data_IF_482905999087
#
_entry.id   IF_482905999087
#
_cell.length_a   1.000
_cell.length_b   1.000
_cell.length_c   1.000
_cell.angle_alpha   90.00
_cell.angle_beta   90.00
_cell.angle_gamma   90.00
#
_symmetry.space_group_name_H-M   'P 1'
#
loop_
_entity.id
_entity.type
_entity.pdbx_description
1 polymer ?
#
# COMPACT_ATOMS: atom_id res chain seq x y z
N UNK A 1 4.92 9.58 -6.66
CA UNK A 1 4.90 10.16 -7.82
C UNK A 1 6.03 9.40 -8.55
N UNK A 2 6.13 8.56 -9.61
CA UNK A 2 6.91 7.63 -10.35
C UNK A 2 7.63 8.65 -11.34
N UNK A 3 8.63 8.68 -11.32
CA UNK A 3 9.29 9.36 -12.24
C UNK A 3 9.35 8.44 -13.68
N UNK A 4 9.10 8.83 -14.71
CA UNK A 4 9.32 7.55 -15.91
C UNK A 4 10.02 7.98 -17.25
N UNK A 5 11.05 9.17 -16.63
CA UNK A 5 12.34 9.60 -18.16
C UNK A 5 11.67 10.98 -18.30
N UNK A 6 12.79 11.88 -18.80
CA UNK A 6 12.71 12.68 -19.85
C UNK A 6 11.87 13.95 -19.07
N UNK A 7 11.85 13.99 -17.68
CA UNK A 7 11.39 15.12 -16.91
C UNK A 7 9.98 14.67 -16.53
N UNK A 8 9.17 13.16 -16.49
CA UNK A 8 8.12 13.08 -16.83
C UNK A 8 7.46 12.11 -15.49
N UNK A 9 6.40 12.22 -14.91
CA UNK A 9 6.34 11.70 -13.31
C UNK A 9 4.29 11.30 -13.72
N UNK A 10 4.23 9.92 -13.16
CA UNK A 10 3.07 9.32 -12.58
C UNK A 10 2.68 9.68 -11.65
N UNK A 11 1.67 10.29 -11.89
CA UNK A 11 0.75 10.26 -10.14
C UNK A 11 0.13 9.27 -10.23
N UNK A 12 -0.39 8.11 -9.31
CA UNK A 12 -1.06 7.06 -8.81
C UNK A 12 -1.40 7.36 -7.70
N UNK A 13 -3.64 7.52 -7.98
CA UNK A 13 -4.48 7.56 -6.83
C UNK A 13 -5.44 6.71 -7.04
N UNK A 14 -5.76 6.34 -5.88
CA UNK A 14 -6.24 4.99 -5.35
C UNK A 14 -7.26 5.75 -4.34
N UNK A 15 -8.53 5.41 -4.97
CA UNK A 15 -10.37 6.31 -4.83
C UNK A 15 -11.39 5.41 -4.96
N UNK A 16 -12.36 5.82 -4.41
CA UNK A 16 -14.21 5.38 -4.36
C UNK A 16 -14.58 5.92 -5.90
N UNK A 17 -15.54 4.96 -6.53
CA UNK A 17 -16.77 5.31 -7.43
C UNK A 17 -17.61 6.07 -6.44
N UNK A 18 -18.13 6.75 -7.54
CA UNK A 18 -19.20 7.61 -6.70
C UNK A 18 -20.36 6.57 -6.43
N UNK A 19 -20.65 5.55 -6.91
CA UNK A 19 -21.70 4.37 -6.54
C UNK A 19 -21.01 3.80 -5.23
N UNK A 20 -20.11 3.16 -5.14
CA UNK A 20 -19.04 2.61 -3.56
C UNK A 20 -18.98 3.71 -3.07
N UNK A 21 -19.23 5.17 -3.44
CA UNK A 21 -19.48 6.18 -2.22
C UNK A 21 -20.68 6.42 -1.80
N UNK A 22 -21.73 5.87 -2.60
CA UNK A 22 -22.94 6.12 -2.17
C UNK A 22 -23.34 5.14 -0.95
N UNK A 23 -22.69 4.14 -1.45
CA UNK A 23 -22.89 3.06 -0.40
C UNK A 23 -22.27 3.14 0.58
N UNK A 24 -21.47 3.71 1.14
CA UNK A 24 -20.63 4.33 2.19
C UNK A 24 -21.25 5.16 3.11
N UNK A 25 -21.78 6.34 2.34
CA UNK A 25 -22.36 7.49 2.45
C UNK A 25 -23.88 6.88 3.44
N UNK A 26 -24.57 6.23 3.08
CA UNK A 26 -25.76 5.27 3.36
C UNK A 26 -25.57 4.64 4.87
N UNK A 27 -24.48 3.85 4.43
CA UNK A 27 -24.28 2.66 5.53
C UNK A 27 -23.46 3.03 6.59
N UNK A 28 -23.18 3.90 6.81
CA UNK A 28 -22.01 4.25 7.96
C UNK A 28 -21.93 3.37 8.88
N UNK A 29 -20.30 2.92 8.57
CA UNK A 29 -19.66 1.78 8.79
C UNK A 29 -19.96 0.73 8.85
N UNK A 30 -20.07 0.57 7.44
CA UNK A 30 -20.56 -0.74 7.05
C UNK A 30 -18.92 -1.02 6.22
N UNK A 31 -18.36 -2.10 7.18
CA UNK A 31 -17.12 -2.84 6.28
C UNK A 31 -17.07 -3.20 5.02
N UNK A 32 -18.08 -2.88 4.39
CA UNK A 32 -18.03 -3.44 2.93
C UNK A 32 -17.61 -2.71 2.09
N UNK A 33 -17.30 -1.07 2.44
CA UNK A 33 -16.63 -0.22 1.75
C UNK A 33 -15.09 -0.23 0.97
N UNK A 34 -15.36 -1.11 -0.14
CA UNK A 34 -13.47 -1.24 -0.80
C UNK A 34 -13.67 0.32 -1.40
N UNK A 35 -11.86 0.13 -1.64
CA UNK A 35 -11.97 1.36 -2.93
C UNK A 35 -11.88 0.94 -4.43
N UNK A 36 -12.14 1.06 -5.36
CA UNK A 36 -12.15 0.24 -6.91
C UNK A 36 -11.97 1.30 -7.64
N UNK A 37 -11.45 1.81 -7.85
CA UNK A 37 -10.65 2.90 -8.75
C UNK A 37 -9.04 2.79 -8.43
N UNK A 38 -8.31 2.95 -9.34
CA UNK A 38 -6.83 3.42 -9.35
C UNK A 38 -6.58 4.12 -10.31
N UNK A 39 -6.81 5.59 -10.64
CA UNK A 39 -6.00 6.11 -11.39
C UNK A 39 -4.55 6.37 -11.74
N UNK A 40 -3.81 7.05 -12.87
CA UNK A 40 -3.18 7.62 -13.23
C UNK A 40 -3.13 9.14 -14.05
N UNK A 41 -2.11 10.15 -13.03
CA UNK A 41 -1.79 10.96 -13.86
C UNK A 41 -1.02 11.23 -14.57
N UNK A 42 -0.09 11.76 -15.75
CA UNK A 42 1.10 12.06 -16.68
C UNK A 42 1.30 13.71 -15.94
N UNK A 43 1.76 14.16 -15.73
CA UNK A 43 3.02 15.51 -15.21
C UNK A 43 4.15 15.39 -16.09
N UNK A 44 4.35 16.52 -17.04
CA UNK A 44 5.96 16.92 -17.94
C UNK A 44 5.92 18.04 -16.41
N UNK A 45 7.08 17.75 -16.30
CA UNK A 45 7.84 19.00 -15.44
C UNK A 45 8.51 19.93 -15.80
N UNK A 46 8.63 20.11 -17.38
CA UNK A 46 9.70 20.25 -18.39
C UNK A 46 8.81 21.94 -18.96
N UNK A 47 7.19 21.49 -19.11
CA UNK A 47 6.31 22.50 -19.37
C UNK A 47 6.38 23.98 -18.58
N UNK A 48 5.45 24.88 -19.47
CA UNK A 48 5.23 25.79 -19.13
C UNK A 48 6.67 26.35 -18.23
N UNK A 49 8.14 26.55 -18.60
CA UNK A 49 9.26 27.32 -18.24
C UNK A 49 9.24 26.56 -17.07
N UNK A 50 8.95 25.44 -16.97
CA UNK A 50 9.70 24.85 -15.64
C UNK A 50 8.78 24.64 -14.50
N UNK A 51 7.45 25.32 -14.56
CA UNK A 51 6.58 25.17 -13.63
C UNK A 51 5.80 24.06 -13.86
N UNK A 52 5.87 22.90 -14.48
CA UNK A 52 5.08 21.71 -14.83
C UNK A 52 3.57 21.77 -15.46
N UNK A 53 2.82 20.48 -15.50
CA UNK A 53 1.62 20.74 -16.56
C UNK A 53 1.00 19.41 -16.15
N UNK A 54 0.11 18.92 -16.01
CA UNK A 54 -0.71 17.92 -15.75
C UNK A 54 -0.96 17.58 -17.36
N UNK A 55 -0.75 16.96 -17.76
CA UNK A 55 -0.48 16.03 -19.74
C UNK A 55 -2.21 14.72 -19.59
N UNK A 56 -1.45 14.41 -18.57
CA UNK A 56 -3.10 13.29 -18.68
C UNK A 56 -3.46 13.80 -17.44
N UNK A 57 -5.07 13.22 -16.82
CA UNK A 57 -5.41 13.14 -16.00
C UNK A 57 -6.93 12.28 -15.70
N UNK A 58 -6.84 11.65 -14.65
CA UNK A 58 -8.05 10.62 -14.43
C UNK A 58 -7.65 9.50 -15.50
N UNK A 59 -6.91 8.82 -15.91
CA UNK A 59 -6.82 8.06 -16.61
C UNK A 59 -6.85 6.02 -16.29
N UNK A 60 -7.76 5.63 -16.24
CA UNK A 60 -8.21 4.13 -15.24
C UNK A 60 -6.61 3.16 -15.80
N UNK A 61 -6.60 3.00 -14.28
CA UNK A 61 -5.48 2.07 -14.55
C UNK A 61 -6.34 0.26 -13.89
N UNK A 62 -6.81 0.42 -13.07
CA UNK A 62 -8.03 -0.48 -12.35
C UNK A 62 -9.43 0.07 -12.03
N UNK A 63 -10.65 -0.75 -12.83
CA UNK A 63 -11.82 -0.17 -12.40
C UNK A 63 -12.46 -1.58 -11.78
N UNK A 64 -13.71 -1.35 -11.14
CA UNK A 64 -14.32 -2.29 -10.33
C UNK A 64 -13.14 -3.51 -9.72
N UNK A 65 -12.05 -2.97 -9.34
CA UNK A 65 -11.34 -3.44 -8.59
C UNK A 65 -11.78 -3.73 -6.85
N UNK A 66 -11.33 -4.59 -6.38
CA UNK A 66 -11.30 -4.50 -4.37
C UNK A 66 -9.83 -4.12 -4.25
N UNK A 67 -10.07 -3.06 -4.05
CA UNK A 67 -8.72 -2.72 -3.21
C UNK A 67 -8.67 -1.97 -2.32
N UNK A 68 -8.04 -2.44 -1.04
CA UNK A 68 -7.27 -2.10 0.17
C UNK A 68 -7.42 -0.10 0.10
N UNK A 69 -7.63 0.21 1.14
CA UNK A 69 -7.45 1.80 0.90
C UNK A 69 -6.06 1.81 1.45
N UNK A 70 -5.05 1.81 2.30
CA UNK A 70 -3.57 1.13 2.10
C UNK A 70 -2.99 0.28 1.31
N UNK A 71 -1.68 -0.23 1.57
CA UNK A 71 -1.27 -1.46 0.72
C UNK A 71 -0.38 -0.76 -0.73
N UNK A 72 -0.43 0.48 -0.58
CA UNK A 72 -0.28 0.65 -1.77
C UNK A 72 1.65 1.00 -2.19
N UNK A 73 2.60 0.70 -2.90
CA UNK A 73 4.10 0.52 -2.56
C UNK A 73 4.60 0.45 -3.96
N UNK A 74 5.35 1.28 -4.43
CA UNK A 74 6.10 1.00 -5.63
C UNK A 74 7.63 0.59 -5.74
N UNK A 75 8.39 -0.49 -6.04
CA UNK A 75 9.77 -0.88 -6.45
C UNK A 75 10.32 -0.69 -7.78
N UNK A 76 11.46 0.03 -7.75
CA UNK A 76 11.85 -0.38 -8.78
C UNK A 76 12.34 -1.18 -9.58
N UNK A 77 12.35 -2.01 -10.77
CA UNK A 77 12.34 -2.80 -11.46
C UNK A 77 13.63 -2.85 -11.74
N UNK A 78 14.25 -4.30 -11.85
CA UNK A 78 15.66 -4.67 -11.92
C UNK A 78 16.17 -4.05 -12.98
N UNK A 79 15.91 -3.92 -13.89
CA UNK A 79 16.37 -2.97 -15.28
C UNK A 79 17.14 -1.59 -14.84
N UNK A 80 16.44 -0.43 -13.75
CA UNK A 80 16.94 0.31 -13.13
C UNK A 80 15.89 1.58 -13.52
N UNK A 81 15.38 1.39 -14.66
CA UNK A 81 14.62 2.19 -15.30
C UNK A 81 13.21 2.32 -14.78
N UNK A 82 12.30 0.95 -15.33
CA UNK A 82 11.13 0.73 -14.70
C UNK A 82 10.49 0.83 -13.53
N UNK A 83 9.34 0.66 -13.35
CA UNK A 83 9.19 0.26 -11.56
C UNK A 83 7.73 -0.74 -11.51
N UNK A 84 7.95 -1.98 -10.23
CA UNK A 84 6.80 -2.31 -10.36
C UNK A 84 6.03 -0.96 -9.22
N UNK A 85 4.71 -1.55 -9.02
CA UNK A 85 3.71 -1.37 -8.25
C UNK A 85 2.71 -2.01 -7.49
N UNK A 86 2.86 -2.26 -6.34
CA UNK A 86 1.79 -3.23 -5.96
C UNK A 86 0.77 -2.55 -4.48
N UNK A 87 -0.31 -3.01 -5.32
CA UNK A 87 -1.66 -2.12 -5.15
C UNK A 87 -2.11 -3.63 -3.65
N UNK A 88 -2.50 -3.63 -2.66
CA UNK A 88 -2.85 -4.69 -1.44
C UNK A 88 -4.32 -4.63 -1.72
N UNK A 89 -5.08 -5.82 -1.72
CA UNK A 89 -6.33 -5.89 -2.34
C UNK A 89 -7.35 -6.11 -0.79
N UNK A 90 -8.55 -5.64 -1.26
CA UNK A 90 -9.30 -5.28 0.17
C UNK A 90 -9.67 -6.83 0.57
N UNK A 91 -9.95 -6.74 2.08
CA UNK A 91 -9.46 -7.95 2.91
C UNK A 91 -8.93 -8.93 3.05
N UNK A 92 -7.82 -8.88 2.26
CA UNK A 92 -6.63 -10.49 2.15
C UNK A 92 -5.53 -9.75 1.85
N UNK A 93 -4.65 -10.98 1.88
CA UNK A 93 -3.30 -10.82 1.88
C UNK A 93 -2.83 -10.51 0.11
N UNK A 94 -3.54 -10.39 -0.59
CA UNK A 94 -3.47 -10.62 -2.45
C UNK A 94 -3.02 -9.37 -2.98
N UNK A 95 -2.22 -8.84 -4.06
CA UNK A 95 -2.00 -8.11 -4.53
C UNK A 95 -1.82 -7.33 -5.69
N UNK A 96 -2.55 -6.72 -6.43
CA UNK A 96 -2.83 -6.36 -7.63
C UNK A 96 -0.91 -5.95 -8.05
N UNK A 97 -0.69 -6.24 -9.07
CA UNK A 97 1.06 -5.88 -9.62
C UNK A 97 1.00 -5.51 -10.91
N UNK A 98 1.50 -4.52 -10.66
CA UNK A 98 1.61 -3.49 -12.22
C UNK A 98 3.00 -3.36 -12.75
N UNK A 99 3.71 -3.14 -13.32
CA UNK A 99 4.58 -2.51 -14.52
C UNK A 99 4.50 -1.18 -14.51
N UNK A 100 5.25 -0.31 -14.83
CA UNK A 100 5.02 0.92 -14.77
C UNK A 100 6.22 1.81 -15.59
N UNK A 101 6.05 1.56 -16.86
CA UNK A 101 7.07 1.80 -17.51
C UNK A 101 7.25 3.31 -18.10
N UNK A 102 7.91 3.50 -19.38
CA UNK A 102 8.00 5.14 -20.25
C UNK A 102 6.92 5.34 -20.79
N UNK A 103 5.97 4.39 -21.37
CA UNK A 103 5.22 4.10 -22.55
C UNK A 103 3.79 3.65 -21.62
N UNK A 104 3.81 3.56 -20.21
CA UNK A 104 2.25 2.97 -19.66
C UNK A 104 2.84 2.26 -18.42
N UNK A 105 1.39 1.45 -18.67
CA UNK A 105 1.38 0.38 -17.51
C UNK A 105 0.97 -0.85 -18.41
N UNK A 106 0.87 -1.88 -17.59
CA UNK A 106 0.96 -3.35 -17.79
C UNK A 106 -0.03 -4.46 -16.20
N UNK A 107 -1.13 -4.45 -16.95
CA UNK A 107 -1.40 -5.76 -15.62
C UNK A 107 -0.81 -6.75 -15.49
N UNK A 108 -0.05 -6.95 -14.76
CA UNK A 108 0.53 -8.27 -14.33
C UNK A 108 -0.67 -9.95 -13.38
N UNK A 109 -1.53 -8.76 -13.05
CA UNK A 109 -2.28 -10.29 -12.73
C UNK A 109 -2.36 -9.64 -11.03
N UNK A 110 -3.14 -10.32 -9.94
CA UNK A 110 -2.87 -10.76 -8.92
C UNK A 110 -2.77 -11.54 -8.10
N UNK A 111 -1.56 -11.25 -7.31
CA UNK A 111 -0.95 -12.28 -6.73
C UNK A 111 -1.19 -13.07 -5.45
N UNK A 112 -1.48 -14.07 -5.01
CA UNK A 112 -2.95 -14.52 -4.33
C UNK A 112 -2.02 -15.35 -3.24
N UNK A 113 -2.31 -14.92 -1.59
CA UNK A 113 -1.38 -15.51 -0.74
C UNK A 113 -2.70 -16.07 0.89
N UNK A 114 -2.42 -16.64 1.37
CA UNK A 114 -2.92 -17.15 2.98
C UNK A 114 -3.18 -15.89 3.49
N UNK A 115 -4.28 -15.93 4.07
CA UNK A 115 -4.70 -14.93 5.16
C UNK A 115 -3.53 -15.40 6.12
N UNK A 116 -2.46 -14.37 6.61
CA UNK A 116 -1.71 -14.96 8.27
C UNK A 116 -1.75 -13.94 8.82
N UNK A 117 -2.85 -14.13 10.12
CA UNK A 117 -2.96 -12.86 11.03
C UNK A 117 -4.48 -12.74 11.50
N UNK A 118 -4.80 -12.02 12.67
CA UNK A 118 -6.24 -11.79 12.85
C UNK A 118 -7.18 -10.63 12.38
N UNK A 119 -7.64 -10.54 11.58
CA UNK A 119 -8.69 -9.73 11.25
C UNK A 119 -8.55 -8.59 9.40
N UNK A 120 -9.16 -8.73 8.52
CA UNK A 120 -8.81 -7.59 7.74
C UNK A 120 -9.90 -6.63 7.18
N UNK A 121 -11.00 -6.56 8.59
CA UNK A 121 -12.43 -6.09 8.57
C UNK A 121 -12.07 -4.76 8.59
N UNK A 122 -11.26 -4.16 9.11
CA UNK A 122 -10.66 -2.63 8.80
C UNK A 122 -9.46 -2.49 8.68
N UNK A 123 -9.35 -1.66 7.03
CA UNK A 123 -8.41 -1.57 6.54
C UNK A 123 -8.02 0.10 6.13
N UNK A 124 -8.40 1.03 7.03
CA UNK A 124 -8.24 2.67 7.04
C UNK A 124 -7.04 3.09 6.94
N UNK A 125 -5.97 2.45 7.60
CA UNK A 125 -4.42 2.73 7.72
C UNK A 125 -3.35 1.61 8.23
N UNK A 126 -2.52 1.61 7.82
CA UNK A 126 -1.53 0.98 7.30
C UNK A 126 0.02 1.22 6.40
N UNK A 127 0.97 0.58 6.28
CA UNK A 127 1.97 1.31 5.50
C UNK A 127 2.65 -0.44 5.11
N UNK A 128 3.44 -0.20 3.45
CA UNK A 128 4.06 -0.83 2.85
C UNK A 128 5.29 -0.04 2.70
N UNK A 129 6.29 -1.09 2.69
CA UNK A 129 7.33 -0.72 2.29
C UNK A 129 8.56 -2.14 1.89
N UNK A 130 9.13 -1.53 0.53
CA UNK A 130 10.39 -2.58 0.22
C UNK A 130 11.41 -2.03 0.93
N UNK A 131 12.31 -3.12 0.97
CA UNK A 131 13.89 -2.70 1.27
C UNK A 131 14.53 -2.12 0.89
N UNK A 132 15.98 -1.61 1.20
CA UNK A 132 16.37 -0.65 0.46
C UNK A 132 16.87 -1.29 -0.73
N UNK A 133 17.59 -2.23 -1.32
CA UNK A 133 17.74 -3.14 -2.42
C UNK A 133 16.30 -3.67 -3.10
N UNK A 134 15.25 -3.77 -2.61
CA UNK A 134 13.76 -4.38 -2.97
C UNK A 134 13.90 -5.56 -3.37
N UNK A 135 14.88 -6.25 -2.48
CA UNK A 135 14.88 -7.85 -2.11
C UNK A 135 13.24 -7.97 -1.22
N UNK A 136 13.13 -7.88 -0.40
CA UNK A 136 11.76 -7.51 0.07
C UNK A 136 11.23 -6.67 0.16
N UNK A 137 9.92 -7.46 0.54
CA UNK A 137 8.62 -6.14 1.08
C UNK A 137 7.56 -6.64 2.15
N UNK A 138 7.50 -5.57 2.82
CA UNK A 138 7.02 -5.70 4.21
C UNK A 138 5.80 -5.17 4.07
N UNK A 139 4.71 -5.19 4.79
CA UNK A 139 3.28 -4.67 5.19
C UNK A 139 2.53 -4.86 6.27
N UNK A 140 1.82 -3.97 6.27
CA UNK A 140 1.00 -3.96 7.78
C UNK A 140 -0.43 -3.36 7.38
N UNK A 141 -1.62 -3.88 7.77
CA UNK A 141 -2.69 -3.64 7.97
C UNK A 141 -2.93 -2.94 9.53
N UNK A 142 -3.45 -1.39 9.66
CA UNK A 142 -3.36 -0.73 10.89
C UNK A 142 -4.36 -1.62 11.69
N UNK A 143 -3.43 -1.64 13.15
CA UNK A 143 -4.00 -2.07 14.76
C UNK A 143 -4.50 -4.45 14.59
N UNK A 144 -3.43 -4.62 13.10
CA UNK A 144 -3.76 -6.24 13.61
C UNK A 144 -2.66 -6.84 14.15
N UNK A 145 -1.55 -6.46 14.67
CA UNK A 145 -0.81 -6.64 15.17
C UNK A 145 0.37 -7.79 14.38
N UNK A 146 0.20 -8.19 13.30
CA UNK A 146 0.80 -8.46 11.94
C UNK A 146 1.68 -8.09 10.98
N UNK A 147 2.84 -8.11 10.56
CA UNK A 147 3.49 -7.64 9.69
C UNK A 147 3.57 -8.72 8.79
N UNK A 148 3.08 -8.29 7.21
CA UNK A 148 3.22 -9.60 6.63
C UNK A 148 4.75 -8.95 5.81
N UNK A 149 5.43 -10.08 5.82
CA UNK A 149 6.88 -10.16 4.73
C UNK A 149 6.90 -10.91 3.89
N UNK A 150 7.48 -10.03 2.86
CA UNK A 150 7.77 -11.14 1.67
C UNK A 150 9.23 -11.28 1.48
N UNK A 151 9.67 -12.42 0.29
CA UNK A 151 10.78 -12.23 -0.40
C UNK A 151 10.09 -11.42 -1.75
N UNK A 152 11.04 -10.57 -2.70
CA UNK A 152 10.36 -9.83 -3.79
C UNK A 152 11.79 -10.15 -4.96
N UNK A 153 10.89 -10.63 -5.99
CA UNK A 153 12.12 -10.80 -7.28
C UNK A 153 11.48 -9.74 -8.30
N UNK A 154 12.52 -8.28 -8.34
CA UNK A 154 12.66 -7.30 -9.01
C UNK A 154 12.66 -7.39 -10.53
N UNK A 155 13.17 -8.52 -10.82
CA UNK A 155 12.92 -9.05 -12.53
C UNK A 155 11.78 -9.53 -12.84
N UNK A 156 10.83 -9.93 -12.09
CA UNK A 156 9.47 -10.48 -12.28
C UNK A 156 8.15 -10.00 -11.83
N UNK A 157 8.89 -9.17 -10.78
CA UNK A 157 7.72 -8.36 -9.65
C UNK A 157 7.08 -9.77 -8.71
N UNK A 158 7.28 -10.88 -8.83
CA UNK A 158 6.66 -11.53 -7.58
C UNK A 158 6.98 -11.85 -6.49
N UNK A 159 6.01 -11.57 -5.56
CA UNK A 159 5.96 -11.91 -4.22
C UNK A 159 6.84 -13.71 -3.74
N UNK A 160 6.79 -13.95 -3.18
CA UNK A 160 7.44 -14.98 -2.21
C UNK A 160 7.87 -15.50 -0.69
N UNK A 161 7.53 -16.18 -0.51
CA UNK A 161 7.96 -16.99 1.25
C UNK A 161 7.67 -15.56 2.25
N UNK A 162 5.91 -15.91 2.05
CA UNK A 162 4.78 -14.52 2.91
C UNK A 162 5.19 -15.61 4.33
N UNK A 163 5.73 -14.47 5.47
CA UNK A 163 6.09 -14.88 7.05
C UNK A 163 5.13 -13.80 7.58
N UNK A 164 4.64 -14.14 8.97
CA UNK A 164 3.78 -13.19 9.49
C UNK A 164 4.67 -13.08 10.58
N UNK A 165 4.83 -11.60 10.97
CA UNK A 165 5.46 -11.17 12.21
C UNK A 165 4.46 -11.22 13.04
N UNK A 166 4.31 -11.62 14.10
CA UNK A 166 3.56 -10.53 15.28
C UNK A 166 4.12 -9.88 16.62
N UNK A 167 3.20 -9.37 16.30
CA UNK A 167 4.06 -7.87 17.49
C UNK A 167 3.01 -7.94 18.80
N UNK A 168 4.24 -7.51 19.54
CA UNK A 168 4.00 -7.88 20.88
C UNK A 168 2.66 -6.57 20.96
N UNK A 169 1.35 -6.60 22.04
CA UNK A 169 -0.03 -6.44 22.25
C UNK A 169 0.76 -5.80 23.39
N UNK A 170 0.40 -4.28 22.83
CA UNK A 170 0.78 -3.15 24.15
C UNK A 170 -0.51 -2.99 24.75
N UNK A 171 0.05 -3.54 26.51
CA UNK A 171 -1.82 -2.47 26.80
C UNK A 171 -1.68 -1.09 27.12
N UNK A 172 -2.41 -0.22 26.55
CA UNK A 172 -2.69 1.09 26.70
C UNK A 172 -3.79 1.34 27.46
N UNK A 173 -3.56 2.23 28.58
CA UNK A 173 -4.25 2.75 29.31
C UNK A 173 -5.59 3.78 28.31
N UNK A 174 -6.64 3.41 28.26
CA UNK A 174 -7.66 4.65 27.56
C UNK A 174 -7.71 5.81 28.47
N UNK A 175 -6.88 7.04 29.00
CA UNK A 175 -6.89 7.92 29.54
C UNK A 175 -8.44 8.63 29.89
N UNK A 176 -9.47 8.40 29.43
CA UNK A 176 -10.97 8.81 29.55
C UNK A 176 -11.74 7.55 30.22
N UNK A 177 -10.91 6.30 29.95
CA UNK A 177 -11.65 4.82 30.62
C UNK A 177 -10.66 3.97 31.26
N UNK A 178 -11.29 3.78 32.41
CA UNK A 178 -10.09 2.74 33.43
C UNK A 178 -9.76 1.10 33.42
N UNK A 179 -10.71 0.80 31.90
CA UNK A 179 -10.17 -0.72 31.11
C UNK A 179 -8.91 -0.24 30.42
N UNK A 180 -7.76 -1.78 31.10
CA UNK A 180 -7.15 -1.73 30.01
C UNK A 180 -7.40 -2.14 28.72
N UNK A 181 -7.28 -1.26 27.72
CA UNK A 181 -7.63 -2.14 26.06
C UNK A 181 -6.44 -2.83 25.37
N UNK A 182 -6.20 -3.88 25.40
CA UNK A 182 -5.19 -4.47 24.54
C UNK A 182 -5.14 -3.76 23.13
N UNK A 183 -4.11 -2.81 22.78
CA UNK A 183 -4.48 -2.45 21.40
C UNK A 183 -3.08 -2.68 20.51
N UNK A 184 -2.91 -2.99 19.37
CA UNK A 184 -2.03 -3.08 17.97
C UNK A 184 -1.89 -1.45 17.73
N UNK A 185 -0.99 -1.44 17.56
CA UNK A 185 -0.17 -0.13 16.90
C UNK A 185 0.44 -0.25 15.95
N UNK A 186 0.22 -1.39 14.98
CA UNK A 186 0.45 -1.74 13.75
C UNK A 186 0.64 -0.90 12.65
N UNK A 187 0.82 0.60 12.86
CA UNK A 187 0.55 1.63 11.70
C UNK A 187 1.28 1.61 11.02
N UNK A 188 2.94 1.46 10.63
CA UNK A 188 3.74 1.88 10.07
C UNK A 188 4.92 1.01 10.33
N UNK A 189 5.72 0.84 8.97
CA UNK A 189 6.66 0.05 8.96
C UNK A 189 7.83 0.79 8.22
N UNK A 190 8.93 0.04 8.60
CA UNK A 190 10.35 1.03 7.81
C UNK A 190 11.62 -0.37 8.14
N UNK A 191 12.45 -0.49 7.16
CA UNK A 191 13.41 -1.50 7.06
C UNK A 191 15.05 -0.13 6.94
N UNK A 192 15.23 -1.18 8.08
CA UNK A 192 16.77 -0.19 7.94
C UNK A 192 17.67 0.01 6.63
N UNK A 193 19.01 0.92 6.63
CA UNK A 193 19.20 0.87 5.78
C UNK A 193 20.27 -0.23 5.02
N UNK A 194 20.65 -0.97 5.83
CA UNK A 194 21.59 -2.26 6.16
C UNK A 194 20.50 -3.36 5.82
N UNK A 195 19.34 -3.22 6.20
CA UNK A 195 18.38 -4.30 6.02
C UNK A 195 18.54 -5.51 7.05
N UNK A 196 19.20 -5.07 8.06
CA UNK A 196 19.06 -6.23 9.04
C UNK A 196 17.95 -6.06 10.42
N UNK A 197 17.75 -5.03 10.16
CA UNK A 197 16.16 -4.73 11.12
C UNK A 197 15.27 -3.99 10.26
N UNK A 198 13.99 -4.65 10.93
CA UNK A 198 12.56 -4.05 11.06
C UNK A 198 11.95 -3.64 11.62
N UNK A 199 11.67 -2.17 11.45
CA UNK A 199 11.08 -1.06 12.57
C UNK A 199 9.49 -1.31 12.57
N UNK A 200 8.69 -1.51 13.72
CA UNK A 200 7.31 -0.89 13.63
C UNK A 200 6.92 -0.61 14.46
N UNK A 201 6.45 0.62 14.09
CA UNK A 201 5.49 1.96 14.38
C UNK A 201 4.25 1.09 15.84
N UNK A 202 4.38 1.73 16.83
CA UNK A 202 3.72 1.35 17.95
C UNK A 202 3.41 2.38 19.15
N UNK A 203 1.76 2.17 19.39
CA UNK A 203 1.35 3.80 20.39
C UNK A 203 2.18 2.85 22.05
N UNK A 204 2.57 3.70 22.95
CA UNK A 204 3.25 3.26 24.01
C UNK A 204 2.97 4.85 25.04
N UNK A 205 2.30 4.44 25.98
CA UNK A 205 2.15 5.40 27.16
C UNK A 205 3.15 6.45 28.01
N UNK A 206 3.39 7.51 27.60
CA UNK A 206 4.60 8.22 28.05
C UNK A 206 4.53 8.59 29.57
N UNK A 207 3.44 8.45 30.35
CA UNK A 207 3.10 8.57 31.63
C UNK A 207 2.28 7.88 32.53
#
# INVERSE_FOLDING_TARGET
MLPVGGQKYYVITSLLSDTHYEVWQRAMNDDSTYFDLLWYHEIDMAANNGLGRVVRSKVPLLENAYLSKPGMMACRHANGRDWWLLKGRYHNSDFHTLLVTSEGFEDRGIQQFPRMGQNYDWDVDGQSMFSADGSMFATVIGHRGTVNLFDFDRCTGQLSKQRAIHVPVQKTGNPMDSSEVEFFSTVGVAFSPNQRFLYVAGDFNLL
#
